data_IF_439455722806
#
_entry.id   IF_439455722806
#
_cell.length_a   1.000
_cell.length_b   1.000
_cell.length_c   1.000
_cell.angle_alpha   90.00
_cell.angle_beta   90.00
_cell.angle_gamma   90.00
#
_symmetry.space_group_name_H-M   'P 1'
#
loop_
_entity.id
_entity.type
_entity.pdbx_description
1 polymer ?
#
# COMPACT_ATOMS: atom_id res chain seq x y z
N UNK A 1 -8.04 14.90 -1.36
CA UNK A 1 -7.70 14.12 -2.15
C UNK A 1 -8.32 13.17 -1.38
N UNK A 2 -8.39 11.98 -2.14
CA UNK A 2 -8.96 10.94 -1.41
C UNK A 2 -7.57 10.02 -1.10
N UNK A 3 -7.68 9.05 -0.53
CA UNK A 3 -6.80 8.01 -0.19
C UNK A 3 -7.30 6.58 -0.31
N UNK A 4 -6.73 5.81 -0.80
CA UNK A 4 -7.20 4.21 -0.34
C UNK A 4 -6.36 3.46 0.13
N UNK A 5 -6.48 2.69 0.54
CA UNK A 5 -5.57 1.46 1.34
C UNK A 5 -5.76 0.35 0.48
N UNK A 6 -4.15 -0.19 0.19
CA UNK A 6 -4.14 -1.18 -1.33
C UNK A 6 -3.16 -2.37 0.00
N UNK A 7 -3.22 -3.59 -0.32
CA UNK A 7 -2.74 -4.11 0.37
C UNK A 7 -2.29 -5.79 -0.81
N UNK A 8 -1.42 -6.17 -0.38
CA UNK A 8 -0.97 -7.13 -0.43
C UNK A 8 -0.18 -8.58 0.44
N UNK A 9 -1.20 -9.51 -0.13
CA UNK A 9 -1.64 -10.42 0.41
C UNK A 9 -0.28 -11.63 0.44
N UNK A 10 0.15 -12.48 1.66
CA UNK A 10 1.20 -13.38 0.89
C UNK A 10 1.22 -14.09 0.18
N UNK A 11 -0.12 -14.08 -0.21
CA UNK A 11 0.00 -15.58 -1.60
C UNK A 11 0.02 -14.41 -3.29
N UNK A 12 0.34 -13.83 -2.80
CA UNK A 12 1.04 -12.11 -3.72
C UNK A 12 -0.16 -11.40 -4.61
N UNK A 13 -1.52 -11.91 -3.92
CA UNK A 13 -2.31 -10.93 -4.71
C UNK A 13 -2.43 -9.93 -3.90
N UNK A 14 -3.09 -8.91 -4.71
CA UNK A 14 -3.43 -7.60 -4.28
C UNK A 14 -5.07 -7.22 -4.41
N UNK A 15 -5.50 -6.22 -3.36
CA UNK A 15 -6.55 -6.38 -3.19
C UNK A 15 -6.71 -4.38 -2.64
N UNK A 16 -7.63 -3.69 -2.81
CA UNK A 16 -7.87 -2.13 -2.82
C UNK A 16 -9.22 -2.09 -1.82
N UNK A 17 -8.88 -1.38 -1.00
CA UNK A 17 -10.30 -0.63 -0.13
C UNK A 17 -9.86 -1.44 1.51
N UNK A 18 -11.03 -0.96 2.43
CA UNK A 18 -10.91 -1.82 3.39
C UNK A 18 -9.75 -0.40 4.56
N UNK A 19 -10.13 -0.74 5.86
CA UNK A 19 -9.20 0.15 6.70
C UNK A 19 -8.00 -0.75 7.01
N UNK A 20 -6.85 0.21 7.08
CA UNK A 20 -5.83 -0.01 7.26
C UNK A 20 -5.78 -1.32 8.68
N UNK A 21 -6.30 -0.78 9.48
CA UNK A 21 -6.18 -1.82 11.03
C UNK A 21 -7.22 -3.14 10.91
N UNK A 22 -7.96 -3.32 9.55
CA UNK A 22 -8.69 -4.35 9.54
C UNK A 22 -7.88 -5.73 9.66
N UNK A 23 -8.22 -6.58 10.67
CA UNK A 23 -7.59 -7.71 11.05
C UNK A 23 -7.08 -8.89 9.76
N UNK A 24 -7.80 -8.68 8.71
CA UNK A 24 -7.43 -9.39 7.69
C UNK A 24 -6.39 -8.80 7.43
N UNK A 25 -5.78 -7.85 7.61
CA UNK A 25 -4.20 -7.22 6.81
C UNK A 25 -3.28 -7.45 8.13
N UNK A 26 -2.84 -8.31 8.83
CA UNK A 26 -2.65 -8.38 10.09
C UNK A 26 -0.71 -8.64 9.13
N UNK A 27 -1.02 -9.74 8.34
CA UNK A 27 0.35 -10.71 7.46
C UNK A 27 0.48 -9.59 6.49
N UNK A 28 -0.29 -8.69 6.04
CA UNK A 28 -0.09 -8.04 4.73
C UNK A 28 1.00 -6.86 4.55
N UNK A 29 1.02 -6.79 3.27
CA UNK A 29 1.94 -5.78 3.27
C UNK A 29 0.94 -4.17 2.70
N UNK A 30 0.77 -3.16 3.31
CA UNK A 30 0.48 -2.16 3.49
C UNK A 30 0.44 -0.91 3.04
N UNK A 31 -0.29 -0.15 1.84
CA UNK A 31 -0.02 0.97 1.55
C UNK A 31 -1.13 1.50 1.08
N UNK A 32 -0.95 2.88 1.56
CA UNK A 32 -1.72 3.91 1.60
C UNK A 32 -1.72 5.26 0.80
N UNK A 33 -2.34 5.16 -0.50
CA UNK A 33 -1.68 5.67 -1.74
C UNK A 33 -2.99 6.62 -1.85
N UNK A 34 -2.84 7.61 -2.72
CA UNK A 34 -3.89 8.73 -3.45
C UNK A 34 -4.51 7.74 -4.48
N UNK A 35 -6.05 8.22 -4.56
CA UNK A 35 -6.82 7.30 -5.00
C UNK A 35 -7.75 8.24 -5.93
N UNK A 36 -7.61 7.59 -7.39
CA UNK A 36 -8.21 8.20 -8.54
C UNK A 36 -8.87 7.25 -9.26
N UNK A 37 -8.31 5.48 -9.38
CA UNK A 37 -8.88 4.56 -9.59
C UNK A 37 -8.34 3.36 -8.84
N UNK A 38 -8.94 2.09 -8.65
CA UNK A 38 -8.10 0.63 -8.32
C UNK A 38 -6.77 0.58 -9.22
N UNK A 39 -7.01 0.91 -10.39
CA UNK A 39 -5.88 0.50 -11.43
C UNK A 39 -4.57 1.27 -10.77
N UNK A 40 -4.85 2.52 -11.01
CA UNK A 40 -3.87 3.82 -10.82
C UNK A 40 -3.34 3.75 -8.84
N UNK A 41 -4.04 3.12 -7.90
CA UNK A 41 -3.74 2.88 -6.78
C UNK A 41 -2.81 1.71 -6.67
N UNK A 42 -3.20 0.22 -7.01
CA UNK A 42 -2.63 -0.54 -7.32
C UNK A 42 -1.26 -0.48 -7.96
N UNK A 43 -0.92 0.03 -9.15
CA UNK A 43 0.04 0.46 -9.92
C UNK A 43 1.22 1.62 -8.89
N UNK A 44 0.57 2.41 -8.16
CA UNK A 44 1.50 2.88 -6.93
C UNK A 44 2.08 2.07 -5.93
N UNK A 45 1.07 1.33 -5.49
CA UNK A 45 1.33 0.70 -4.55
C UNK A 45 2.98 -0.37 -4.67
N UNK A 46 2.45 -1.02 -6.27
CA UNK A 46 3.55 -1.70 -6.64
C UNK A 46 5.02 -1.21 -6.98
N UNK A 47 5.20 -0.23 -7.43
CA UNK A 47 5.89 0.70 -7.70
C UNK A 47 6.79 1.02 -6.21
N UNK A 48 5.99 1.56 -5.12
CA UNK A 48 6.69 1.55 -3.70
C UNK A 48 6.99 0.37 -3.46
N UNK A 49 6.25 -0.45 -3.43
CA UNK A 49 7.05 -1.85 -3.63
C UNK A 49 8.73 -2.46 -4.03
N UNK A 50 8.10 -2.12 -5.04
CA UNK A 50 9.40 -2.27 -6.44
C UNK A 50 10.71 -1.72 -5.75
N UNK A 51 10.57 -0.29 -5.33
CA UNK A 51 11.87 0.86 -4.56
C UNK A 51 12.27 0.18 -3.50
N UNK A 52 11.30 -0.15 -2.04
CA UNK A 52 11.55 -1.41 -1.13
C UNK A 52 12.58 -2.01 -1.23
N UNK A 53 12.00 -3.25 -1.96
CA UNK A 53 12.78 -4.21 -2.56
C UNK A 53 14.45 -3.66 -3.10
N UNK A 54 14.43 -2.89 -3.81
CA UNK A 54 15.45 -2.61 -5.18
C UNK A 54 16.65 -1.98 -3.65
N UNK A 55 16.03 -1.33 -2.82
CA UNK A 55 16.34 -0.50 -1.39
C UNK A 55 16.89 -1.76 -0.22
N UNK A 56 16.33 -2.84 -0.49
CA UNK A 56 16.58 -3.86 0.53
C UNK A 56 16.17 -2.90 1.93
N UNK A 57 14.65 -2.52 1.93
CA UNK A 57 13.67 -1.73 2.71
C UNK A 57 13.03 -2.60 3.44
N UNK A 58 12.97 -2.92 4.97
CA UNK A 58 11.55 -3.97 5.13
C UNK A 58 10.42 -3.23 4.86
N UNK A 59 9.67 -4.17 3.83
CA UNK A 59 8.14 -4.03 3.12
C UNK A 59 7.34 -3.26 4.58
N UNK A 60 6.82 -2.25 3.86
CA UNK A 60 5.82 -1.82 4.50
C UNK A 60 4.31 -3.04 5.17
N UNK A 61 3.89 -2.97 6.68
CA UNK A 61 3.07 -4.12 6.85
C UNK A 61 1.67 -3.26 7.66
N UNK A 62 0.79 -3.77 8.18
CA UNK A 62 -0.13 -2.89 8.58
C UNK A 62 0.36 -2.65 9.88
N UNK A 63 0.85 -2.93 11.02
CA UNK A 63 1.48 -1.87 11.84
C UNK A 63 2.73 -0.69 11.66
N UNK A 64 3.17 -0.58 10.08
CA UNK A 64 3.93 0.27 9.84
C UNK A 64 3.53 0.37 7.98
N UNK A 65 2.78 1.29 8.23
CA UNK A 65 2.16 1.16 6.98
C UNK A 65 2.46 2.31 5.96
N UNK A 66 3.11 2.66 4.45
CA UNK A 66 3.36 3.18 3.63
C UNK A 66 2.31 4.26 3.38
N UNK A 67 2.67 5.59 3.80
CA UNK A 67 1.54 6.91 3.55
C UNK A 67 2.40 7.55 2.53
N UNK A 68 2.17 7.26 1.89
CA UNK A 68 2.21 8.17 0.32
C UNK A 68 2.88 9.71 0.78
N UNK A 69 3.88 10.34 0.75
CA UNK A 69 3.92 11.85 1.38
C UNK A 69 2.74 12.89 0.48
N UNK A 70 1.64 13.13 1.31
CA UNK A 70 1.33 14.63 0.91
C UNK A 70 1.70 15.25 -0.14
N UNK A 71 2.12 15.81 -1.43
CA UNK A 71 2.87 16.35 -1.76
C UNK A 71 1.67 17.75 -1.55
N UNK A 72 2.36 18.33 -0.77
CA UNK A 72 1.17 20.15 -0.66
C UNK A 72 2.28 20.43 -2.13
N UNK A 73 1.11 20.28 -3.16
CA UNK A 73 1.45 21.27 -4.42
C UNK A 73 0.67 22.42 -4.45
#
# INVERSE_FOLDING_TARGET
>A
MNVITVVRFPNGSWSTGGRVSDPDYEECEVYVVPYDSDAAAKKQAQAVRRRYVNKGLALPSQKTPYRHPLTVV
#
